data_IF_061491034673
#
_entry.id   IF_061491034673
#
_cell.length_a   1.000
_cell.length_b   1.000
_cell.length_c   1.000
_cell.angle_alpha   90.00
_cell.angle_beta   90.00
_cell.angle_gamma   90.00
#
_symmetry.space_group_name_H-M   'P 1'
#
loop_
_entity.id
_entity.type
_entity.pdbx_description
1 polymer ?
#
# COMPACT_ATOMS: atom_id res chain seq x y z
N UNK A 1 4.99 16.52 8.59
CA UNK A 1 5.68 17.53 9.55
C UNK A 1 6.78 16.46 9.93
N UNK A 2 7.93 16.80 9.60
CA UNK A 2 9.22 16.52 10.66
C UNK A 2 9.60 17.10 11.49
N UNK A 3 10.53 16.51 13.03
CA UNK A 3 10.57 17.02 13.83
C UNK A 3 9.50 17.34 14.78
N UNK A 4 8.30 16.28 14.74
CA UNK A 4 7.62 16.77 15.50
C UNK A 4 7.70 16.29 17.23
N UNK A 5 7.43 16.03 18.19
CA UNK A 5 7.46 15.27 19.36
C UNK A 5 5.73 13.68 19.04
N UNK A 6 6.77 12.76 18.78
CA UNK A 6 5.63 12.07 18.50
C UNK A 6 4.77 11.02 19.26
N UNK A 7 5.09 11.68 20.30
CA UNK A 7 4.55 10.94 21.96
C UNK A 7 3.09 10.97 21.33
N UNK A 8 2.36 10.10 20.98
CA UNK A 8 0.36 10.52 20.38
C UNK A 8 -0.02 9.36 21.38
N UNK A 9 0.68 8.41 21.74
CA UNK A 9 0.47 7.37 22.12
C UNK A 9 1.09 6.96 23.42
N UNK A 10 0.52 6.34 24.75
CA UNK A 10 0.83 6.09 25.91
C UNK A 10 2.82 5.71 25.67
N UNK A 11 2.73 4.37 24.65
CA UNK A 11 3.94 4.01 24.42
C UNK A 11 4.82 4.61 23.15
N UNK A 12 4.47 5.97 22.76
CA UNK A 12 5.05 6.52 21.93
C UNK A 12 6.08 7.16 22.03
N UNK A 13 7.48 6.92 21.67
CA UNK A 13 8.91 7.41 22.09
C UNK A 13 8.68 8.59 21.81
N UNK A 14 9.47 9.48 22.25
CA UNK A 14 9.02 11.14 21.96
C UNK A 14 9.65 11.73 20.80
N UNK A 15 11.04 10.82 20.12
CA UNK A 15 11.48 11.34 19.37
C UNK A 15 11.84 9.56 18.08
N UNK A 16 11.47 10.02 16.82
CA UNK A 16 11.85 8.81 15.88
C UNK A 16 13.17 9.29 15.16
N UNK A 17 14.09 8.56 16.17
CA UNK A 17 15.56 9.50 16.10
C UNK A 17 16.15 8.89 14.62
N UNK A 18 15.86 7.47 13.97
CA UNK A 18 16.05 7.45 12.58
C UNK A 18 15.68 8.51 11.60
N UNK A 19 14.79 8.31 11.66
CA UNK A 19 13.75 9.65 10.73
C UNK A 19 14.26 10.82 10.65
N UNK A 20 14.56 11.17 12.28
CA UNK A 20 15.37 12.77 12.92
C UNK A 20 16.15 12.46 12.04
N UNK A 21 17.43 11.91 11.98
CA UNK A 21 19.24 11.96 11.26
C UNK A 21 18.75 11.40 10.26
N UNK A 22 18.20 10.39 9.46
CA UNK A 22 18.61 9.84 8.21
C UNK A 22 17.24 10.06 6.95
N UNK A 23 16.20 11.12 7.69
CA UNK A 23 15.19 11.56 7.07
C UNK A 23 15.26 13.61 6.62
N UNK A 24 15.30 14.11 8.46
CA UNK A 24 15.10 15.12 8.66
C UNK A 24 15.93 16.00 8.68
N UNK A 25 17.76 14.92 9.12
CA UNK A 25 18.87 15.38 9.16
C UNK A 25 19.59 16.62 8.40
N UNK A 26 18.95 16.34 6.82
CA UNK A 26 19.60 17.71 6.16
C UNK A 26 18.78 17.83 4.75
N UNK A 27 18.10 18.77 4.00
CA UNK A 27 17.72 19.16 3.34
C UNK A 27 18.21 18.00 2.26
N UNK A 28 19.31 17.77 1.41
CA UNK A 28 19.63 16.73 0.84
C UNK A 28 19.11 15.16 1.08
N UNK A 29 19.51 15.00 2.59
CA UNK A 29 18.58 13.86 3.12
C UNK A 29 17.00 13.74 2.59
N UNK A 30 16.19 14.74 3.15
CA UNK A 30 14.94 14.70 2.73
C UNK A 30 14.49 14.63 1.56
N UNK A 31 15.50 15.22 0.44
CA UNK A 31 15.29 15.59 -1.02
C UNK A 31 15.37 13.82 -1.66
N UNK A 32 16.72 13.33 -0.94
CA UNK A 32 16.73 11.82 -1.58
C UNK A 32 15.69 10.88 -0.92
N UNK A 33 15.31 11.05 0.35
CA UNK A 33 13.80 9.86 0.48
C UNK A 33 12.80 10.55 -0.23
N UNK A 34 12.31 11.78 -0.30
CA UNK A 34 11.30 12.13 -1.63
C UNK A 34 11.87 11.88 -2.92
N UNK A 35 12.65 12.04 -3.38
CA UNK A 35 12.92 10.98 -4.87
C UNK A 35 13.04 9.51 -4.65
N UNK A 36 13.51 8.88 -4.13
CA UNK A 36 12.92 7.42 -3.36
C UNK A 36 11.68 7.01 -3.57
N UNK A 37 10.93 8.00 -2.59
CA UNK A 37 9.51 7.55 -2.62
C UNK A 37 8.79 7.58 -3.97
N UNK A 38 9.15 8.86 -4.67
CA UNK A 38 8.86 9.20 -6.02
C UNK A 38 8.92 7.96 -6.74
N UNK A 39 10.35 7.73 -7.18
CA UNK A 39 10.72 6.78 -7.52
C UNK A 39 9.91 5.22 -7.62
N UNK A 40 9.73 4.55 -6.31
CA UNK A 40 9.31 2.87 -5.52
C UNK A 40 7.39 3.96 -6.64
N UNK A 41 7.18 4.80 -6.81
CA UNK A 41 5.15 4.64 -6.90
C UNK A 41 5.07 5.19 -8.01
N UNK A 42 6.48 5.40 -8.74
CA UNK A 42 6.14 6.04 -10.56
C UNK A 42 6.73 4.12 -11.18
N UNK A 43 7.38 3.19 -10.16
CA UNK A 43 7.96 2.26 -10.83
C UNK A 43 7.31 1.03 -10.35
N UNK A 44 7.64 0.73 -9.18
CA UNK A 44 7.30 -0.50 -8.31
C UNK A 44 5.95 -0.48 -8.13
N UNK A 45 5.10 0.85 -7.52
CA UNK A 45 3.94 0.57 -7.02
C UNK A 45 3.07 1.53 -7.58
N UNK A 46 3.33 1.74 -8.79
CA UNK A 46 2.25 2.12 -9.94
C UNK A 46 0.98 1.58 -9.86
N UNK A 47 -0.05 1.86 -9.83
CA UNK A 47 -1.14 1.20 -9.78
C UNK A 47 -1.55 0.56 -10.87
N UNK A 48 -1.32 0.73 -12.33
CA UNK A 48 -1.50 0.13 -13.74
C UNK A 48 -0.42 -1.35 -13.71
N UNK A 49 1.11 -0.49 -13.36
CA UNK A 49 2.47 -1.45 -13.69
C UNK A 49 1.69 -2.88 -12.77
N UNK A 50 1.63 -2.75 -11.45
CA UNK A 50 1.75 -3.23 -9.90
C UNK A 50 0.32 -4.55 -10.33
N UNK A 51 -1.33 -3.67 -11.01
CA UNK A 51 -1.90 -4.85 -11.62
C UNK A 51 -1.41 -5.69 -12.39
N UNK A 52 -1.09 -5.58 -13.98
CA UNK A 52 0.01 -6.36 -14.29
C UNK A 52 0.69 -7.47 -14.32
N UNK A 53 1.59 -6.88 -13.06
CA UNK A 53 2.25 -8.32 -12.97
C UNK A 53 1.59 -8.81 -11.67
N UNK A 54 0.58 -8.58 -10.40
CA UNK A 54 -0.43 -9.34 -9.62
C UNK A 54 -1.09 -10.37 -10.47
N UNK A 55 -1.95 -9.62 -11.64
CA UNK A 55 -2.90 -10.21 -12.11
C UNK A 55 -2.38 -11.32 -12.85
N UNK A 56 -0.52 -11.60 -13.31
CA UNK A 56 -0.16 -12.83 -13.91
C UNK A 56 0.42 -13.36 -12.57
N UNK A 57 0.41 -13.26 -11.87
CA UNK A 57 0.74 -15.02 -10.34
C UNK A 57 -0.84 -14.94 -10.33
N UNK A 58 -1.79 -14.11 -9.96
CA UNK A 58 -3.27 -14.18 -9.92
C UNK A 58 -3.73 -15.49 -11.07
N UNK A 59 -3.53 -15.30 -12.28
CA UNK A 59 -3.53 -16.24 -13.67
C UNK A 59 -3.33 -17.78 -13.00
N UNK A 60 -2.18 -17.57 -12.78
CA UNK A 60 -1.51 -18.82 -12.74
C UNK A 60 -1.40 -19.76 -11.81
N UNK A 61 -1.84 -19.25 -10.52
CA UNK A 61 -2.03 -19.55 -8.51
C UNK A 61 -3.75 -20.06 -8.67
N UNK A 62 -4.96 -18.86 -9.11
CA UNK A 62 -5.88 -19.51 -9.07
C UNK A 62 -6.67 -20.05 -9.48
N UNK A 63 -6.19 -21.60 -10.19
CA UNK A 63 -6.65 -22.72 -10.02
C UNK A 63 -6.10 -23.60 -9.15
N UNK A 64 -4.84 -23.20 -8.46
CA UNK A 64 -4.60 -23.61 -7.13
C UNK A 64 -4.86 -23.95 -6.07
N UNK A 65 -5.26 -22.79 -6.09
CA UNK A 65 -6.43 -21.83 -4.76
C UNK A 65 -7.49 -22.61 -4.82
N UNK A 66 -8.34 -22.61 -5.93
CA UNK A 66 -9.52 -23.41 -6.06
C UNK A 66 -10.04 -24.52 -5.82
N UNK A 67 -8.98 -25.25 -6.61
CA UNK A 67 -8.30 -26.82 -5.78
C UNK A 67 -8.26 -27.03 -4.41
N UNK A 68 -7.39 -26.20 -3.77
CA UNK A 68 -6.59 -26.16 -2.40
C UNK A 68 -7.96 -25.70 -1.57
N UNK A 69 -8.96 -24.85 -2.09
CA UNK A 69 -10.52 -24.35 -1.57
C UNK A 69 -11.39 -25.76 -1.22
N UNK A 70 -10.93 -26.67 -2.93
CA UNK A 70 -12.41 -27.72 -2.77
C UNK A 70 -12.68 -28.60 -1.68
N UNK A 71 -11.09 -28.51 -0.72
CA UNK A 71 -11.03 -29.77 0.25
C UNK A 71 -12.21 -29.26 1.59
N UNK A 72 -12.90 -30.11 1.89
CA UNK A 72 -13.38 -30.10 3.68
C UNK A 72 -12.16 -30.53 4.40
N UNK A 73 -11.66 -29.00 5.07
CA UNK A 73 -10.43 -29.05 5.89
C UNK A 73 -10.95 -29.72 6.98
N UNK A 74 -10.06 -30.91 7.69
CA UNK A 74 -10.39 -31.14 8.99
C UNK A 74 -10.40 -30.67 10.24
N UNK A 75 -9.66 -29.37 10.38
CA UNK A 75 -9.69 -28.71 11.31
C UNK A 75 -10.14 -26.78 10.72
N UNK A 76 -10.97 -26.61 11.01
CA UNK A 76 -11.81 -25.27 10.50
C UNK A 76 -11.19 -24.14 11.79
N UNK A 77 -10.92 -23.03 11.71
CA UNK A 77 -10.62 -21.91 12.99
C UNK A 77 -11.51 -20.98 12.27
N UNK A 78 -12.49 -20.94 11.52
CA UNK A 78 -13.36 -20.19 11.09
C UNK A 78 -15.05 -20.56 12.15
N UNK A 79 -14.41 -22.35 12.67
CA UNK A 79 -15.73 -22.18 13.52
C UNK A 79 -15.75 -21.56 15.05
N UNK A 80 -14.55 -20.94 15.70
CA UNK A 80 -14.65 -20.50 16.89
C UNK A 80 -14.93 -18.80 16.34
N UNK A 81 -15.63 -18.71 17.35
CA UNK A 81 -16.69 -17.29 17.08
C UNK A 81 -15.40 -15.92 17.15
N UNK A 82 -15.84 -14.78 16.39
CA UNK A 82 -15.25 -14.03 16.22
C UNK A 82 -13.43 -13.88 14.81
N UNK A 83 -13.67 -15.42 14.13
CA UNK A 83 -12.45 -15.44 13.57
C UNK A 83 -13.02 -15.27 12.13
N UNK A 84 -12.74 -15.02 11.07
CA UNK A 84 -13.15 -15.02 9.88
C UNK A 84 -12.80 -15.83 9.02
N UNK A 85 -14.33 -16.51 8.56
CA UNK A 85 -14.03 -17.84 7.49
C UNK A 85 -13.74 -17.25 6.12
N UNK A 86 -12.17 -17.72 5.91
CA UNK A 86 -11.70 -17.24 4.36
C UNK A 86 -12.31 -18.21 3.29
N UNK A 87 -12.80 -18.04 2.15
CA UNK A 87 -13.51 -18.96 1.25
C UNK A 87 -12.58 -18.76 0.02
N UNK A 88 -13.02 -19.57 -0.97
CA UNK A 88 -11.98 -18.86 -2.54
C UNK A 88 -12.81 -17.68 -2.97
N UNK A 89 -13.41 -17.34 -2.39
CA UNK A 89 -14.21 -15.90 -3.07
C UNK A 89 -13.67 -15.07 -2.29
N UNK A 90 -13.25 -15.07 -1.44
CA UNK A 90 -12.82 -14.28 -0.44
C UNK A 90 -11.16 -14.33 -0.81
N UNK A 91 -10.60 -15.08 -1.69
CA UNK A 91 -9.51 -14.95 -2.20
C UNK A 91 -9.73 -14.10 -3.46
N UNK A 92 -10.48 -14.41 -4.50
CA UNK A 92 -10.98 -13.38 -5.68
C UNK A 92 -11.07 -12.10 -5.33
N UNK A 93 -11.73 -11.75 -4.35
CA UNK A 93 -12.32 -10.59 -3.38
C UNK A 93 -11.54 -9.94 -3.15
N UNK A 94 -10.42 -10.22 -2.57
CA UNK A 94 -9.40 -9.53 -1.93
C UNK A 94 -8.29 -8.63 -2.73
N UNK A 95 -8.75 -8.93 -4.19
CA UNK A 95 -7.59 -8.32 -4.79
C UNK A 95 -8.05 -6.76 -4.77
N UNK A 96 -9.17 -7.16 -5.08
CA UNK A 96 -10.01 -5.43 -5.42
C UNK A 96 -10.43 -4.76 -3.81
N UNK A 97 -11.04 -5.16 -2.98
CA UNK A 97 -11.52 -4.72 -1.82
C UNK A 97 -11.00 -5.72 -0.67
N UNK A 98 -11.45 -5.18 1.10
CA UNK A 98 -11.18 -5.53 2.08
C UNK A 98 -11.91 -6.81 2.32
N UNK A 99 -11.47 -8.24 2.80
CA UNK A 99 -12.27 -8.89 2.90
C UNK A 99 -11.69 -9.60 4.77
N UNK A 100 -12.84 -10.34 5.25
CA UNK A 100 -12.46 -10.85 6.43
C UNK A 100 -11.68 -10.38 7.36
N UNK A 101 -12.26 -9.01 7.57
CA UNK A 101 -11.27 -7.90 8.58
C UNK A 101 -9.94 -7.80 8.08
N UNK A 102 -9.69 -7.98 6.99
CA UNK A 102 -8.47 -6.84 6.04
C UNK A 102 -9.36 -5.67 5.62
N UNK A 103 -8.91 -4.49 6.01
CA UNK A 103 -9.09 -3.08 5.75
C UNK A 103 -9.66 -3.02 3.95
N UNK A 104 -8.45 -3.22 3.62
CA UNK A 104 -8.35 -3.21 1.91
C UNK A 104 -7.95 -4.27 1.23
N UNK A 105 -8.49 -4.44 -0.71
CA UNK A 105 -7.73 -5.21 -1.02
C UNK A 105 -5.90 -5.09 -1.69
N UNK A 106 -5.30 -6.01 -2.25
CA UNK A 106 -4.14 -5.11 -2.49
C UNK A 106 -3.96 -4.29 -3.29
N UNK A 107 -4.88 -4.41 -4.69
CA UNK A 107 -5.27 -3.29 -5.74
C UNK A 107 -5.78 -1.69 -5.40
N UNK A 108 -6.33 -1.63 -4.21
CA UNK A 108 -7.19 -0.76 -3.38
C UNK A 108 -6.33 -0.10 -2.40
N UNK A 109 -5.39 -1.17 -1.90
CA UNK A 109 -3.83 0.09 -0.86
C UNK A 109 -3.31 0.54 -1.91
N UNK A 110 -2.06 -0.60 -3.11
CA UNK A 110 -1.73 0.22 -3.59
C UNK A 110 -2.07 1.44 -4.39
N UNK A 111 -3.10 2.13 -4.87
CA UNK A 111 -4.20 2.89 -5.29
C UNK A 111 -3.77 3.95 -4.44
N UNK A 112 -4.39 3.80 -3.35
CA UNK A 112 -4.58 4.41 -2.19
C UNK A 112 -3.15 5.79 -1.80
N UNK A 113 -2.02 4.61 -1.69
CA UNK A 113 -0.86 5.29 -1.22
C UNK A 113 -0.18 5.78 -2.80
N UNK A 114 -0.59 5.19 -3.72
CA UNK A 114 0.29 6.02 -5.03
C UNK A 114 -0.50 7.27 -4.94
N UNK A 115 -2.21 7.16 -5.05
CA UNK A 115 -3.07 8.44 -5.34
C UNK A 115 -2.37 9.61 -3.80
N UNK A 116 -2.23 8.70 -3.00
CA UNK A 116 -1.87 10.19 -1.60
C UNK A 116 -0.44 10.39 -2.17
N UNK A 117 0.29 10.26 -2.70
CA UNK A 117 1.89 10.60 -2.88
C UNK A 117 1.89 11.46 -4.66
N UNK A 118 0.75 11.15 -5.50
CA UNK A 118 0.59 11.93 -6.50
C UNK A 118 -0.17 13.35 -5.61
N UNK A 119 -1.21 13.04 -5.64
CA UNK A 119 -2.00 14.63 -4.69
C UNK A 119 -0.61 15.31 -4.11
N UNK A 120 0.65 14.44 -3.15
CA UNK A 120 1.50 15.47 -2.46
C UNK A 120 2.43 15.82 -3.44
N UNK A 121 3.31 15.25 -4.45
CA UNK A 121 4.38 16.10 -5.37
C UNK A 121 4.14 16.35 -6.49
N UNK A 122 2.53 16.05 -6.99
CA UNK A 122 2.08 16.13 -8.06
C UNK A 122 2.70 15.29 -9.20
N UNK A 123 3.47 14.41 -8.99
CA UNK A 123 3.89 13.29 -9.75
C UNK A 123 2.76 12.54 -10.51
N UNK A 124 2.99 11.88 -11.84
CA UNK A 124 1.99 11.04 -12.32
C UNK A 124 3.09 9.64 -12.95
N UNK A 125 2.15 8.52 -13.48
CA UNK A 125 3.51 7.27 -14.14
C UNK A 125 2.17 6.89 -15.20
N UNK A 126 3.34 5.90 -15.72
CA UNK A 126 2.92 5.40 -17.31
C UNK A 126 1.83 5.02 -16.83
N UNK A 127 0.53 4.89 -17.77
CA UNK A 127 -1.00 4.63 -17.31
C UNK A 127 -1.95 4.99 -16.37
N UNK A 128 -1.50 6.24 -15.98
CA UNK A 128 -2.38 7.52 -15.00
C UNK A 128 -3.37 7.41 -16.01
N UNK A 129 -4.77 7.43 -15.22
CA UNK A 129 -5.84 7.69 -15.98
C UNK A 129 -6.38 8.99 -15.85
N UNK A 130 -5.90 10.03 -14.42
CA UNK A 130 -6.02 10.91 -13.63
C UNK A 130 -5.21 12.04 -13.62
N UNK A 131 -4.17 12.08 -14.65
CA UNK A 131 -2.78 12.55 -14.18
C UNK A 131 -2.63 14.45 -13.11
N UNK A 132 -2.01 14.83 -12.41
CA UNK A 132 -2.42 16.37 -11.80
C UNK A 132 -2.36 17.14 -13.04
N UNK A 133 -3.00 18.56 -12.78
CA UNK A 133 -2.82 19.33 -13.54
C UNK A 133 -1.71 20.38 -13.68
N UNK A 134 -1.20 20.53 -14.97
CA UNK A 134 -0.13 21.12 -15.14
C UNK A 134 0.29 22.45 -14.00
N UNK A 135 -0.90 22.95 -13.56
CA UNK A 135 -0.68 23.55 -12.60
C UNK A 135 -0.67 23.66 -11.33
N UNK A 136 -0.30 22.14 -10.85
CA UNK A 136 -0.21 21.63 -9.64
C UNK A 136 1.41 22.05 -9.43
N UNK A 137 1.26 22.37 -7.91
CA UNK A 137 2.26 22.85 -7.24
C UNK A 137 2.47 21.48 -6.20
N UNK A 138 3.46 21.41 -6.00
CA UNK A 138 4.32 20.00 -5.09
C UNK A 138 3.82 20.74 -3.57
N UNK A 139 3.34 20.46 -2.39
CA UNK A 139 3.56 20.70 -0.97
C UNK A 139 5.07 21.01 -0.60
N UNK A 140 5.04 22.52 -0.77
CA UNK A 140 6.42 23.10 0.25
C UNK A 140 5.86 22.31 1.46
N UNK A 141 7.24 21.30 2.02
CA UNK A 141 7.45 21.33 3.60
C UNK A 141 8.20 22.13 4.01
N UNK A 142 8.62 23.29 3.25
CA UNK A 142 9.54 23.92 4.06
C UNK A 142 10.11 25.55 2.98
#
# INVERSE_FOLDING_TARGET
MLNKKWSISERDTEHRTLVDKFIAGSPALQKRFQDTLIAIVQTILNPVAFREVVESYRARYEPEMEWDFSFKRPYDPGKISGIPIYTFKHFQENFEKGVGGLHWGIYQWVEERAEALKKEFCITWKGDKNPPSKSCVPKKYF
#
